data_IF_987514299546
#
_entry.id   IF_987514299546
#
_cell.length_a   1.000
_cell.length_b   1.000
_cell.length_c   1.000
_cell.angle_alpha   90.00
_cell.angle_beta   90.00
_cell.angle_gamma   90.00
#
_symmetry.space_group_name_H-M   'P 1'
#
loop_
_entity.id
_entity.type
_entity.pdbx_description
1 polymer ?
#
# COMPACT_ATOMS: atom_id res chain seq x y z
N UNK A 1 -41.30 -2.56 32.06
CA UNK A 1 -39.66 -1.91 30.85
C UNK A 1 -40.73 -0.13 31.02
N UNK A 2 -42.05 -0.12 30.21
CA UNK A 2 -42.92 1.19 30.21
C UNK A 2 -42.77 2.19 31.51
N UNK A 3 -42.76 1.57 32.58
CA UNK A 3 -42.80 3.09 33.77
C UNK A 3 -41.57 3.40 33.80
N UNK A 4 -40.29 2.71 33.42
CA UNK A 4 -38.83 2.98 33.91
C UNK A 4 -38.62 4.12 32.84
N UNK A 5 -39.18 3.82 31.63
CA UNK A 5 -39.01 4.67 30.55
C UNK A 5 -39.29 6.33 30.42
N UNK A 6 -40.12 6.18 31.10
CA UNK A 6 -41.28 6.96 31.52
C UNK A 6 -41.29 8.22 32.52
N UNK A 7 -40.52 7.44 33.35
CA UNK A 7 -39.58 8.04 34.41
C UNK A 7 -38.33 9.07 34.19
N UNK A 8 -38.19 8.22 32.75
CA UNK A 8 -36.34 8.38 32.75
C UNK A 8 -36.81 10.38 31.67
N UNK A 9 -37.96 9.81 30.93
CA UNK A 9 -37.98 10.90 29.56
C UNK A 9 -38.81 12.28 31.16
N UNK A 10 -39.85 12.36 31.97
CA UNK A 10 -40.06 13.11 32.87
C UNK A 10 -38.78 13.58 33.75
N UNK A 11 -37.68 12.85 34.06
CA UNK A 11 -36.84 13.25 34.68
C UNK A 11 -35.88 14.43 33.68
N UNK A 12 -35.97 13.73 32.30
CA UNK A 12 -34.73 14.69 31.42
C UNK A 12 -35.69 15.84 30.77
N UNK A 13 -36.88 16.21 31.22
CA UNK A 13 -37.78 17.24 30.60
C UNK A 13 -37.64 17.95 31.88
N UNK A 14 -37.59 17.42 33.22
CA UNK A 14 -37.17 18.74 34.38
C UNK A 14 -35.84 18.81 33.97
N UNK A 15 -34.78 18.16 33.45
CA UNK A 15 -33.64 18.56 34.06
C UNK A 15 -33.14 19.59 32.70
N UNK A 16 -34.04 19.21 31.79
CA UNK A 16 -34.00 20.50 30.55
C UNK A 16 -34.17 22.14 31.10
N UNK A 17 -35.27 21.87 32.05
CA UNK A 17 -36.47 23.36 32.04
C UNK A 17 -35.50 23.92 33.64
N UNK A 18 -34.62 23.15 34.34
CA UNK A 18 -33.82 23.53 35.35
C UNK A 18 -32.87 24.07 34.55
N UNK A 19 -31.88 23.51 33.95
CA UNK A 19 -31.37 23.94 32.99
C UNK A 19 -31.83 25.45 32.57
N UNK A 20 -32.64 25.13 31.78
CA UNK A 20 -33.27 26.41 31.61
C UNK A 20 -33.71 27.97 32.49
N UNK A 21 -33.37 27.91 34.41
CA UNK A 21 -33.69 28.75 34.51
C UNK A 21 -34.61 28.27 35.59
N UNK A 22 -35.70 27.43 35.13
CA UNK A 22 -36.79 26.61 36.05
C UNK A 22 -36.65 26.46 37.34
N UNK A 23 -37.27 26.78 38.42
CA UNK A 23 -37.12 25.98 40.00
C UNK A 23 -37.21 24.51 40.24
N UNK A 24 -36.78 24.06 41.07
CA UNK A 24 -37.15 22.14 41.37
C UNK A 24 -39.09 22.03 41.65
N UNK A 25 -38.93 23.38 42.36
CA UNK A 25 -40.67 23.38 42.80
C UNK A 25 -41.88 23.14 42.24
N UNK A 26 -41.88 24.12 40.18
CA UNK A 26 -42.75 24.52 39.81
C UNK A 26 -42.02 22.80 38.54
N UNK A 27 -41.15 22.44 38.34
CA UNK A 27 -41.04 21.24 38.28
C UNK A 27 -41.69 20.18 38.60
N UNK A 28 -41.46 19.73 40.01
CA UNK A 28 -42.09 19.10 40.81
C UNK A 28 -43.55 19.16 40.87
N UNK A 29 -44.33 20.74 40.68
CA UNK A 29 -45.85 20.45 40.79
C UNK A 29 -46.02 20.42 39.15
N UNK A 30 -45.50 20.07 38.26
CA UNK A 30 -45.69 19.51 37.06
C UNK A 30 -45.94 18.36 36.92
N UNK A 31 -45.13 17.09 37.66
CA UNK A 31 -45.59 15.91 38.21
C UNK A 31 -45.37 14.93 39.28
N UNK A 32 -46.98 15.59 39.49
CA UNK A 32 -47.33 15.24 41.42
C UNK A 32 -47.09 14.14 41.90
N UNK A 33 -47.29 13.45 40.75
CA UNK A 33 -47.33 11.63 41.39
C UNK A 33 -46.42 10.69 41.09
N UNK A 34 -45.17 11.91 41.08
CA UNK A 34 -43.46 11.20 40.75
C UNK A 34 -42.87 11.88 41.39
N UNK A 35 -43.19 13.27 42.02
CA UNK A 35 -42.78 14.20 42.47
C UNK A 35 -41.44 13.80 43.90
N UNK A 36 -42.26 12.84 44.62
CA UNK A 36 -41.49 12.15 45.55
C UNK A 36 -40.07 11.34 45.33
N UNK A 37 -40.12 10.72 43.93
CA UNK A 37 -38.95 10.30 43.87
C UNK A 37 -37.63 11.31 42.78
N UNK A 38 -38.35 12.02 42.11
CA UNK A 38 -37.60 12.88 41.57
C UNK A 38 -37.37 14.12 42.49
N UNK A 39 -37.62 14.63 43.33
CA UNK A 39 -37.28 15.77 44.26
C UNK A 39 -36.09 15.09 44.49
N UNK A 40 -35.17 14.10 45.27
CA UNK A 40 -33.56 14.15 45.39
C UNK A 40 -33.05 14.58 44.12
N UNK A 41 -32.96 13.71 43.27
CA UNK A 41 -32.25 13.47 41.74
C UNK A 41 -32.41 15.81 41.12
N UNK A 42 -33.50 15.98 41.03
CA UNK A 42 -33.69 17.52 41.18
C UNK A 42 -32.75 18.58 41.87
N UNK A 43 -32.86 18.48 43.12
CA UNK A 43 -31.76 18.63 43.85
C UNK A 43 -30.48 18.79 43.95
N UNK A 44 -29.98 17.16 43.71
CA UNK A 44 -28.65 16.40 42.92
C UNK A 44 -28.15 17.79 42.38
N UNK A 45 -28.94 17.48 41.35
CA UNK A 45 -28.68 18.26 39.64
C UNK A 45 -28.30 20.09 40.30
N UNK A 46 -29.25 20.10 40.88
CA UNK A 46 -29.39 21.66 41.16
C UNK A 46 -28.04 22.28 42.31
N UNK A 47 -27.53 21.29 42.61
CA UNK A 47 -26.45 21.65 43.78
C UNK A 47 -25.22 21.69 43.02
N UNK A 48 -25.64 20.50 41.82
CA UNK A 48 -24.36 20.03 40.69
C UNK A 48 -24.16 21.62 39.95
N UNK A 49 -25.82 21.98 39.79
CA UNK A 49 -25.30 23.05 38.37
C UNK A 49 -24.23 24.36 39.40
N UNK A 50 -24.71 24.50 40.67
CA UNK A 50 -24.71 25.80 41.29
C UNK A 50 -22.89 25.87 41.84
N UNK A 51 -22.29 24.49 42.17
CA UNK A 51 -20.89 24.41 42.40
C UNK A 51 -20.35 24.54 40.53
N UNK A 52 -20.85 24.39 39.90
CA UNK A 52 -20.32 23.96 38.29
C UNK A 52 -20.46 26.06 37.63
N UNK A 53 -21.62 26.55 38.31
CA UNK A 53 -21.66 28.18 38.09
C UNK A 53 -20.05 28.75 38.60
N UNK A 54 -19.40 28.10 39.40
CA UNK A 54 -18.21 28.29 39.76
C UNK A 54 -17.19 28.21 38.34
N UNK A 55 -17.36 29.42 38.01
CA UNK A 55 -16.71 29.71 36.02
C UNK A 55 -15.01 29.71 36.94
N UNK A 56 -14.65 28.66 36.02
CA UNK A 56 -13.27 28.37 35.97
C UNK A 56 -12.46 29.47 35.50
N UNK A 57 -11.47 29.97 36.30
CA UNK A 57 -10.56 30.87 36.33
C UNK A 57 -10.35 31.20 34.73
N UNK A 58 -10.11 32.45 34.14
CA UNK A 58 -10.25 32.86 32.41
C UNK A 58 -8.54 32.09 32.24
N UNK A 59 -7.73 32.53 32.60
CA UNK A 59 -6.27 31.71 32.62
C UNK A 59 -6.20 30.11 32.31
N UNK A 60 -7.11 29.33 32.73
CA UNK A 60 -6.92 27.73 33.07
C UNK A 60 -8.16 27.76 31.91
N UNK A 61 -8.85 28.61 31.30
CA UNK A 61 -9.82 28.26 30.23
C UNK A 61 -8.72 28.40 29.08
N UNK A 62 -8.01 29.11 28.80
CA UNK A 62 -7.35 29.63 27.78
C UNK A 62 -6.19 28.41 27.61
N UNK A 63 -5.44 28.07 28.34
CA UNK A 63 -4.82 27.21 29.06
C UNK A 63 -5.15 25.95 28.32
N UNK A 64 -6.62 25.45 28.42
CA UNK A 64 -7.13 24.30 28.32
C UNK A 64 -7.62 24.08 27.17
N UNK A 65 -8.04 25.26 26.39
CA UNK A 65 -8.38 25.05 24.85
C UNK A 65 -6.87 25.17 24.11
N UNK A 66 -5.80 25.90 24.49
CA UNK A 66 -4.48 25.98 23.67
C UNK A 66 -3.98 24.61 24.01
N UNK A 67 -3.87 23.98 24.93
CA UNK A 67 -3.49 22.21 24.82
C UNK A 67 -4.45 21.52 24.19
N UNK A 68 -5.97 21.30 24.12
CA UNK A 68 -6.69 21.07 23.12
C UNK A 68 -6.68 21.36 21.33
N UNK A 69 -6.09 22.09 21.70
CA UNK A 69 -6.35 22.94 20.07
C UNK A 69 -4.69 22.54 19.48
N UNK A 70 -4.06 22.33 20.69
CA UNK A 70 -2.43 21.67 20.06
C UNK A 70 -2.53 19.79 20.16
N UNK A 71 -2.73 19.41 20.93
CA UNK A 71 -3.02 17.92 20.52
C UNK A 71 -3.86 17.63 19.35
N UNK A 72 -4.95 18.33 19.36
CA UNK A 72 -5.64 18.23 17.91
C UNK A 72 -4.67 18.13 16.54
N UNK A 73 -3.56 19.36 16.37
CA UNK A 73 -3.02 19.44 15.80
C UNK A 73 -1.95 18.80 15.58
N UNK A 74 -1.05 18.03 16.79
CA UNK A 74 -0.30 17.38 16.48
C UNK A 74 -0.75 16.28 16.12
N UNK A 75 -1.69 15.37 16.52
CA UNK A 75 -1.99 13.97 15.91
C UNK A 75 -2.19 14.52 14.23
N UNK A 76 -3.06 15.67 13.75
CA UNK A 76 -3.20 15.65 12.16
C UNK A 76 -1.53 15.93 11.05
N UNK A 77 -0.82 16.30 12.07
CA UNK A 77 0.32 16.96 11.41
C UNK A 77 1.35 15.32 11.29
N UNK A 78 1.03 14.38 12.54
CA UNK A 78 1.85 13.29 12.12
C UNK A 78 1.40 12.35 11.35
N UNK A 79 0.43 12.54 10.70
CA UNK A 79 -0.19 11.74 9.67
C UNK A 79 0.00 12.36 8.28
N UNK A 80 0.98 12.86 7.98
CA UNK A 80 1.41 13.71 6.46
C UNK A 80 2.74 13.69 6.54
N UNK A 81 4.18 12.84 6.15
CA UNK A 81 3.65 12.21 4.60
C UNK A 81 4.85 10.62 4.86
N UNK A 82 4.79 9.77 3.60
CA UNK A 82 5.42 9.84 2.76
C UNK A 82 4.99 9.45 1.28
N UNK A 83 3.36 9.06 1.19
CA UNK A 83 3.18 9.11 -0.09
C UNK A 83 3.56 9.71 -1.55
N UNK A 84 4.11 11.23 -1.03
CA UNK A 84 4.77 11.39 -2.32
C UNK A 84 6.16 11.35 -2.94
N UNK A 85 7.19 11.09 -2.00
CA UNK A 85 8.32 10.15 -1.97
C UNK A 85 8.15 9.28 -2.45
N UNK A 86 7.17 8.27 -2.28
CA UNK A 86 6.47 6.57 -2.64
C UNK A 86 6.32 7.26 -4.88
N UNK A 87 5.37 7.93 -4.51
CA UNK A 87 4.67 8.29 -6.05
C UNK A 87 5.97 9.24 -7.21
N UNK A 88 6.61 10.02 -6.17
CA UNK A 88 7.78 10.47 -7.07
C UNK A 88 9.15 9.46 -7.60
N UNK A 89 9.67 8.59 -6.50
CA UNK A 89 10.10 7.31 -6.81
C UNK A 89 9.78 6.77 -7.97
N UNK A 90 8.59 6.36 -7.92
CA UNK A 90 8.03 5.32 -9.62
C UNK A 90 8.08 6.04 -10.91
N UNK A 91 8.19 7.57 -10.90
CA UNK A 91 8.20 8.42 -11.75
C UNK A 91 9.53 8.73 -12.32
N UNK A 92 10.47 8.60 -11.46
CA UNK A 92 11.88 8.67 -11.64
C UNK A 92 12.50 7.28 -12.11
N UNK A 93 11.46 6.25 -11.60
CA UNK A 93 12.40 4.93 -11.81
C UNK A 93 11.84 4.70 -13.19
N UNK A 94 10.57 4.96 -13.61
CA UNK A 94 10.08 5.15 -15.17
C UNK A 94 10.87 5.85 -16.24
N UNK A 95 11.05 6.88 -15.60
CA UNK A 95 12.30 7.83 -16.67
C UNK A 95 13.70 7.17 -16.75
N UNK A 96 14.35 6.40 -15.83
CA UNK A 96 15.75 5.56 -15.61
C UNK A 96 15.25 4.42 -16.92
N UNK A 97 13.72 3.91 -16.39
CA UNK A 97 13.95 2.40 -17.29
C UNK A 97 13.65 3.32 -18.76
N UNK A 98 12.71 4.23 -18.94
CA UNK A 98 12.50 4.85 -20.49
C UNK A 98 14.19 5.41 -21.27
N UNK A 99 14.58 6.31 -20.22
CA UNK A 99 16.35 6.77 -20.86
C UNK A 99 16.82 5.19 -21.20
N UNK A 100 16.46 4.13 -20.29
CA UNK A 100 17.79 2.71 -20.79
C UNK A 100 16.48 2.07 -21.98
N UNK A 101 15.64 1.93 -21.79
CA UNK A 101 14.89 1.97 -23.55
C UNK A 101 14.96 2.57 -24.29
N UNK A 102 15.49 4.03 -24.22
CA UNK A 102 15.71 4.60 -25.62
C UNK A 102 16.86 4.28 -26.23
N UNK A 103 17.80 4.61 -24.87
CA UNK A 103 19.72 4.70 -25.12
C UNK A 103 19.96 3.14 -25.72
N UNK A 104 18.80 2.10 -25.25
CA UNK A 104 19.14 0.48 -25.57
C UNK A 104 18.61 -0.14 -26.47
N UNK A 105 17.14 0.89 -26.94
CA UNK A 105 16.40 0.60 -27.88
C UNK A 105 16.86 0.16 -29.18
N UNK A 106 18.12 0.80 -29.48
CA UNK A 106 19.10 0.62 -30.48
C UNK A 106 20.30 -0.46 -30.32
N UNK A 107 20.23 -1.14 -29.37
CA UNK A 107 20.95 -2.37 -29.34
C UNK A 107 20.38 -3.88 -28.91
N UNK A 108 18.98 -3.61 -28.70
CA UNK A 108 18.06 -5.02 -28.74
C UNK A 108 18.28 -5.62 -30.28
N UNK A 109 18.48 -4.93 -30.89
CA UNK A 109 17.98 -5.44 -32.77
C UNK A 109 19.51 -5.76 -32.87
N UNK A 110 21.06 -5.31 -32.37
CA UNK A 110 21.85 -5.27 -32.41
C UNK A 110 22.69 -6.80 -31.83
N UNK A 111 22.03 -6.64 -30.75
CA UNK A 111 22.68 -7.85 -29.67
C UNK A 111 21.79 -9.14 -30.48
N UNK A 112 21.28 -9.60 -30.66
CA UNK A 112 20.60 -10.73 -31.26
C UNK A 112 21.86 -11.32 -32.07
N UNK A 113 22.61 -10.37 -32.90
CA UNK A 113 23.80 -10.63 -33.75
C UNK A 113 25.04 -10.94 -32.85
N UNK A 114 25.37 -10.60 -31.47
CA UNK A 114 26.23 -10.24 -30.88
C UNK A 114 26.98 -12.18 -30.72
N UNK A 115 28.27 -11.66 -31.12
CA UNK A 115 29.41 -13.45 -31.35
C UNK A 115 29.81 -13.58 -29.40
N UNK A 116 30.21 -14.78 -29.09
CA UNK A 116 30.73 -15.40 -27.70
C UNK A 116 32.01 -13.83 -27.47
N UNK A 117 32.54 -13.40 -27.94
CA UNK A 117 33.74 -12.82 -27.68
C UNK A 117 33.46 -10.82 -27.56
N UNK A 118 31.97 -10.50 -27.91
CA UNK A 118 31.67 -9.28 -27.77
C UNK A 118 31.18 -8.55 -26.68
N UNK A 119 30.94 -7.74 -26.19
CA UNK A 119 30.89 -7.39 -24.96
C UNK A 119 29.20 -7.40 -24.76
N UNK A 120 28.72 -7.21 -25.82
CA UNK A 120 27.16 -7.34 -25.98
C UNK A 120 26.50 -8.62 -25.53
N UNK A 121 27.43 -9.79 -25.47
CA UNK A 121 27.01 -11.23 -25.71
C UNK A 121 26.61 -11.52 -24.22
N UNK A 122 26.65 -10.95 -23.61
CA UNK A 122 26.05 -11.03 -21.53
C UNK A 122 24.56 -10.29 -21.95
N UNK A 123 24.52 -9.62 -23.00
CA UNK A 123 23.13 -8.99 -22.76
C UNK A 123 22.04 -9.93 -23.59
N UNK A 124 22.41 -10.44 -24.96
CA UNK A 124 22.21 -11.51 -25.01
C UNK A 124 21.61 -12.82 -24.19
N UNK A 125 22.49 -13.25 -23.99
CA UNK A 125 21.97 -14.43 -22.92
C UNK A 125 20.99 -13.69 -21.57
N UNK A 126 21.34 -12.63 -21.47
CA UNK A 126 20.04 -12.66 -20.77
C UNK A 126 18.61 -11.97 -21.08
N UNK A 127 19.10 -11.44 -22.29
CA UNK A 127 17.27 -11.68 -22.94
C UNK A 127 17.00 -12.54 -23.86
N UNK A 128 17.52 -14.00 -23.88
CA UNK A 128 17.07 -15.13 -23.67
C UNK A 128 16.50 -15.79 -23.06
N UNK A 129 16.87 -15.58 -22.12
CA UNK A 129 16.62 -15.98 -20.26
C UNK A 129 15.05 -15.25 -19.96
N UNK A 130 14.51 -14.23 -20.18
CA UNK A 130 13.70 -13.27 -20.38
C UNK A 130 12.85 -13.68 -21.31
N UNK A 131 12.98 -14.09 -22.21
CA UNK A 131 12.45 -14.39 -23.61
C UNK A 131 11.64 -16.14 -23.42
N UNK A 132 12.49 -16.94 -22.61
CA UNK A 132 11.99 -18.55 -21.90
C UNK A 132 11.39 -17.81 -21.25
N UNK A 133 11.38 -17.20 -20.28
CA UNK A 133 10.30 -16.84 -19.16
C UNK A 133 9.22 -16.06 -19.43
N UNK A 134 9.34 -15.74 -20.15
CA UNK A 134 8.04 -15.13 -20.60
C UNK A 134 7.06 -15.62 -21.73
N UNK A 135 7.64 -16.75 -22.40
CA UNK A 135 6.65 -17.60 -23.05
C UNK A 135 6.63 -19.00 -22.40
N UNK A 136 5.17 -18.77 -22.74
CA UNK A 136 4.48 -19.67 -21.49
C UNK A 136 4.10 -21.32 -22.61
N UNK A 137 3.86 -20.99 -23.45
CA UNK A 137 3.05 -22.44 -24.18
C UNK A 137 4.08 -23.15 -24.34
N UNK A 138 3.90 -24.36 -24.17
CA UNK A 138 5.22 -25.54 -24.44
C UNK A 138 5.91 -25.69 -25.91
N UNK A 139 5.13 -25.01 -26.96
CA UNK A 139 5.12 -25.43 -28.46
C UNK A 139 6.18 -24.33 -28.39
N UNK A 140 5.75 -22.80 -28.13
CA UNK A 140 6.20 -21.80 -28.54
C UNK A 140 7.84 -21.40 -27.29
N UNK A 141 8.17 -22.69 -26.46
CA UNK A 141 9.18 -22.64 -26.31
C UNK A 141 10.22 -23.41 -27.08
N UNK A 142 9.90 -24.62 -27.09
CA UNK A 142 10.46 -25.87 -27.86
C UNK A 142 10.75 -24.78 -29.42
N UNK A 143 10.11 -23.91 -30.17
CA UNK A 143 10.32 -23.50 -31.30
C UNK A 143 11.49 -22.13 -30.91
N UNK A 144 11.28 -21.65 -29.91
CA UNK A 144 12.74 -20.85 -29.22
C UNK A 144 14.03 -21.67 -29.05
N UNK A 145 13.38 -22.53 -28.21
CA UNK A 145 14.77 -23.24 -28.31
C UNK A 145 15.84 -23.88 -29.65
N UNK A 146 15.06 -24.49 -30.67
CA UNK A 146 15.36 -24.63 -31.71
C UNK A 146 16.29 -23.46 -32.66
N UNK A 147 15.54 -22.26 -32.62
CA UNK A 147 15.82 -21.15 -32.77
C UNK A 147 17.00 -21.08 -32.24
N UNK A 148 17.46 -20.68 -30.71
CA UNK A 148 18.63 -20.21 -29.97
C UNK A 148 20.08 -21.29 -30.33
N UNK A 149 19.50 -23.05 -30.58
CA UNK A 149 20.11 -23.97 -30.94
C UNK A 149 21.02 -24.01 -32.16
N UNK A 150 20.32 -23.43 -33.24
CA UNK A 150 20.54 -23.09 -34.55
C UNK A 150 21.53 -22.14 -34.44
N UNK A 151 21.71 -20.69 -33.67
CA UNK A 151 22.68 -19.86 -33.64
C UNK A 151 23.70 -20.24 -32.74
N UNK A 152 23.58 -21.29 -31.77
CA UNK A 152 24.94 -21.92 -30.89
C UNK A 152 25.81 -22.70 -31.72
N UNK A 153 25.55 -23.04 -33.43
CA UNK A 153 25.97 -23.81 -34.03
C UNK A 153 26.78 -22.51 -35.05
N UNK A 154 25.89 -21.42 -35.18
CA UNK A 154 26.93 -20.56 -36.00
C UNK A 154 27.80 -19.90 -35.01
N UNK A 155 27.97 -19.75 -33.97
CA UNK A 155 28.53 -19.19 -32.68
C UNK A 155 29.60 -20.71 -32.86
N UNK A 156 29.28 -21.71 -32.50
CA UNK A 156 30.72 -22.99 -32.98
C UNK A 156 31.26 -22.92 -34.09
N UNK A 157 30.83 -22.38 -35.23
CA UNK A 157 31.77 -22.06 -36.07
C UNK A 157 32.16 -21.15 -36.18
N UNK A 158 32.09 -19.97 -36.09
CA UNK A 158 32.83 -18.43 -35.61
C UNK A 158 33.96 -19.35 -34.49
N UNK A 159 33.57 -19.60 -33.38
CA UNK A 159 34.42 -19.97 -32.26
C UNK A 159 35.95 -20.78 -33.17
N UNK A 160 35.50 -21.71 -33.42
CA UNK A 160 36.42 -23.02 -34.09
C UNK A 160 37.30 -22.33 -34.90
N UNK A 161 36.67 -21.67 -35.87
CA UNK A 161 37.83 -20.52 -37.24
C UNK A 161 38.23 -19.67 -36.93
N UNK A 162 38.42 -19.63 -35.01
CA UNK A 162 39.18 -18.62 -34.10
C UNK A 162 40.83 -19.63 -33.33
N UNK A 163 39.80 -21.14 -33.68
CA UNK A 163 40.94 -21.76 -32.51
C UNK A 163 40.81 -21.49 -31.22
N UNK A 164 39.28 -20.69 -30.65
CA UNK A 164 39.14 -20.86 -29.08
C UNK A 164 38.55 -21.77 -28.31
N UNK A 165 39.32 -22.80 -28.04
CA UNK A 165 39.02 -24.30 -27.95
C UNK A 165 37.95 -24.01 -26.22
N UNK A 166 38.39 -23.00 -25.61
CA UNK A 166 37.77 -22.83 -24.45
C UNK A 166 36.18 -22.46 -24.55
N UNK A 167 36.00 -21.81 -25.63
CA UNK A 167 34.81 -20.52 -25.92
C UNK A 167 33.77 -21.88 -26.54
N UNK A 168 35.13 -22.66 -27.38
CA UNK A 168 34.14 -24.03 -28.62
C UNK A 168 33.63 -24.61 -26.96
N UNK A 169 34.16 -25.21 -26.23
CA UNK A 169 33.79 -26.19 -25.44
C UNK A 169 32.51 -25.59 -24.27
N UNK A 170 32.38 -24.32 -24.21
CA UNK A 170 31.70 -23.33 -23.43
C UNK A 170 30.09 -23.33 -24.11
N UNK A 171 30.04 -23.11 -25.17
CA UNK A 171 29.15 -22.96 -26.75
C UNK A 171 28.71 -24.15 -26.82
N UNK A 172 29.64 -25.63 -26.60
CA UNK A 172 29.08 -27.18 -26.74
C UNK A 172 28.38 -27.39 -26.07
N UNK A 173 28.38 -26.97 -24.78
CA UNK A 173 27.91 -27.25 -23.67
C UNK A 173 26.41 -26.54 -23.48
N UNK A 174 26.23 -25.19 -23.71
CA UNK A 174 24.92 -24.69 -23.88
C UNK A 174 24.32 -24.69 -24.98
N UNK A 175 24.90 -25.86 -25.98
CA UNK A 175 23.78 -26.35 -27.47
C UNK A 175 23.67 -27.47 -26.59
N UNK A 176 23.85 -28.38 -25.70
CA UNK A 176 23.76 -29.66 -25.48
C UNK A 176 22.36 -29.26 -24.50
N UNK A 177 22.30 -28.13 -23.32
CA UNK A 177 21.40 -27.79 -22.50
C UNK A 177 20.14 -27.00 -23.71
N UNK A 178 20.38 -26.37 -24.98
CA UNK A 178 19.13 -26.24 -25.37
C UNK A 178 18.82 -27.36 -26.44
N UNK A 179 18.86 -28.40 -26.69
CA UNK A 179 18.82 -29.48 -27.21
C UNK A 179 18.33 -30.52 -25.80
N UNK A 180 18.57 -30.65 -25.17
CA UNK A 180 17.95 -31.45 -23.64
C UNK A 180 16.33 -30.90 -23.72
N UNK A 181 16.80 -29.62 -23.58
CA UNK A 181 15.33 -29.14 -23.18
C UNK A 181 14.47 -28.81 -24.06
N UNK A 182 14.82 -28.87 -25.74
CA UNK A 182 14.30 -29.19 -26.85
C UNK A 182 13.40 -30.15 -26.71
N UNK A 183 14.49 -31.64 -26.34
CA UNK A 183 13.68 -32.73 -26.65
C UNK A 183 12.73 -32.96 -25.40
N UNK A 184 12.84 -32.42 -24.07
CA UNK A 184 12.24 -32.39 -23.44
C UNK A 184 10.47 -31.35 -23.78
N UNK A 185 10.63 -30.53 -24.31
CA UNK A 185 9.59 -30.20 -24.43
C UNK A 185 8.56 -30.44 -25.40
N UNK A 186 8.80 -31.51 -26.54
CA UNK A 186 8.94 -32.03 -27.79
C UNK A 186 8.23 -33.38 -27.58
N UNK A 187 8.61 -34.24 -26.92
CA UNK A 187 8.14 -35.67 -26.24
C UNK A 187 7.00 -35.25 -25.70
N UNK A 188 5.99 -36.40 -26.36
CA UNK A 188 4.56 -36.53 -26.02
C UNK A 188 4.56 -37.35 -24.44
N UNK A 189 4.49 -36.05 -23.81
CA UNK A 189 3.47 -36.86 -22.42
C UNK A 189 2.54 -37.82 -22.59
#
# INVERSE_FOLDING_TARGET
MKKMSEFENILDDCLERLVGGETVERCLGSYPEQALELEPLLRTAQATREASAIAPRAEFRARARYEFRSALHDEMSRKKQPRFVLRRGWVVALMVIGILLVSGGGTVLAAGDSMPDSPLYSVKLATERVQMALTSSPVGKAQLCAKQADRRVSELIYLASKGDTQQVEAATERLDERLTTLVILVSPQ
#
